data_IF_007579850600
#
_entry.id   IF_007579850600
#
_cell.length_a   1.000
_cell.length_b   1.000
_cell.length_c   1.000
_cell.angle_alpha   90.00
_cell.angle_beta   90.00
_cell.angle_gamma   90.00
#
_symmetry.space_group_name_H-M   'P 1'
#
loop_
_entity.id
_entity.type
_entity.pdbx_description
1 polymer ?
#
# COMPACT_ATOMS: atom_id res chain seq x y z
N UNK A 1 -37.88 56.73 -6.33
CA UNK A 1 -37.89 55.23 -6.83
C UNK A 1 -37.84 54.34 -5.96
N UNK A 2 -38.46 53.18 -6.17
CA UNK A 2 -38.83 52.10 -5.17
C UNK A 2 -37.91 51.54 -4.48
N UNK A 3 -38.11 50.75 -3.39
CA UNK A 3 -37.31 50.08 -2.61
C UNK A 3 -37.75 48.14 -2.54
N UNK A 4 -36.72 47.74 -2.06
CA UNK A 4 -37.16 45.99 -1.76
C UNK A 4 -36.58 45.20 -3.09
N UNK A 5 -35.71 44.48 -2.86
CA UNK A 5 -35.92 43.07 -1.67
C UNK A 5 -34.38 42.62 -1.72
N UNK A 6 -33.79 42.25 -0.44
CA UNK A 6 -32.76 41.20 -0.17
C UNK A 6 -32.62 39.99 -1.17
N UNK A 7 -32.15 39.32 -1.20
CA UNK A 7 -32.07 37.36 -1.28
C UNK A 7 -30.71 37.14 -0.96
N UNK A 8 -30.88 36.42 0.22
CA UNK A 8 -30.02 35.56 0.69
C UNK A 8 -30.08 34.14 0.02
N UNK A 9 -28.66 33.88 -0.71
CA UNK A 9 -28.31 32.71 -1.32
C UNK A 9 -27.77 31.89 -0.48
N UNK A 10 -28.23 31.16 0.20
CA UNK A 10 -27.27 29.95 1.90
C UNK A 10 -26.98 28.93 0.70
N UNK A 11 -25.55 28.43 1.61
CA UNK A 11 -25.01 27.57 1.74
C UNK A 11 -25.15 26.26 0.79
N UNK A 12 -24.06 25.94 0.13
CA UNK A 12 -23.66 24.15 0.08
C UNK A 12 -22.01 24.05 0.39
N UNK A 13 -21.95 24.13 1.15
CA UNK A 13 -20.58 23.23 1.79
C UNK A 13 -21.27 22.17 2.18
N UNK A 14 -20.73 21.37 1.34
CA UNK A 14 -21.35 19.94 1.57
C UNK A 14 -20.03 18.98 2.91
N UNK A 15 -20.64 18.89 3.93
CA UNK A 15 -19.76 18.48 5.05
C UNK A 15 -19.07 16.89 4.70
N UNK A 16 -18.21 16.06 3.81
CA UNK A 16 -18.11 14.88 3.82
C UNK A 16 -16.84 14.54 5.02
N UNK A 17 -17.84 14.42 6.23
CA UNK A 17 -16.78 13.16 7.42
C UNK A 17 -16.07 12.33 6.45
N UNK A 18 -14.87 12.46 7.05
CA UNK A 18 -14.09 11.09 6.80
C UNK A 18 -13.08 11.24 7.90
N UNK A 19 -13.98 10.65 8.91
CA UNK A 19 -12.85 10.35 9.86
C UNK A 19 -12.60 9.14 9.92
N UNK A 20 -10.85 9.40 9.36
CA UNK A 20 -10.61 7.93 9.08
C UNK A 20 -9.16 8.05 10.17
N UNK A 21 -9.18 6.89 11.10
CA UNK A 21 -8.75 6.74 12.35
C UNK A 21 -7.11 7.64 12.52
N UNK A 22 -6.85 8.06 13.45
CA UNK A 22 -6.00 8.09 14.62
C UNK A 22 -5.35 7.18 15.06
N UNK A 23 -4.39 6.43 14.68
CA UNK A 23 -3.63 5.38 14.77
C UNK A 23 -2.37 5.55 15.33
N UNK A 24 -2.44 6.00 17.31
CA UNK A 24 -2.25 6.26 18.07
C UNK A 24 -0.88 5.29 17.79
N UNK A 25 0.41 4.88 17.67
CA UNK A 25 1.32 4.06 17.60
C UNK A 25 2.15 4.09 18.86
N UNK A 26 1.36 2.96 19.89
CA UNK A 26 1.96 3.05 20.98
C UNK A 26 3.53 1.94 20.92
N UNK A 27 4.92 2.58 21.54
CA UNK A 27 5.62 1.65 21.34
C UNK A 27 6.05 0.76 22.38
N UNK A 28 5.85 -1.05 21.94
CA UNK A 28 5.96 -1.64 22.46
C UNK A 28 6.97 -1.94 23.51
N UNK A 29 7.54 -1.36 24.46
CA UNK A 29 8.93 -1.66 24.73
C UNK A 29 8.94 -3.17 25.34
N UNK A 30 9.67 -3.90 24.43
CA UNK A 30 10.50 -4.97 25.07
C UNK A 30 11.78 -5.19 25.75
N UNK A 31 11.25 -5.65 27.03
CA UNK A 31 12.49 -6.20 27.69
C UNK A 31 13.21 -7.41 27.63
N UNK A 32 14.29 -7.44 26.91
CA UNK A 32 15.22 -8.50 26.85
C UNK A 32 15.44 -8.97 28.22
N UNK A 33 14.80 -10.00 28.87
CA UNK A 33 15.50 -10.71 30.07
C UNK A 33 16.56 -11.41 29.62
N UNK A 34 17.77 -11.00 29.97
CA UNK A 34 19.19 -11.58 29.65
C UNK A 34 19.32 -12.46 30.78
N UNK A 35 18.81 -13.94 30.69
CA UNK A 35 19.00 -14.58 31.39
C UNK A 35 20.75 -15.27 31.58
N UNK A 36 21.71 -14.42 32.33
CA UNK A 36 22.93 -15.03 32.39
C UNK A 36 22.69 -16.57 33.54
N UNK A 37 23.51 -16.96 32.81
CA UNK A 37 24.07 -18.56 33.84
C UNK A 37 25.52 -18.56 33.25
N UNK A 38 25.91 -18.23 34.58
CA UNK A 38 27.37 -18.81 34.49
C UNK A 38 27.96 -19.63 35.54
N UNK A 39 28.27 -20.87 35.45
CA UNK A 39 29.37 -21.82 36.26
C UNK A 39 27.93 -22.80 36.60
N UNK A 40 28.72 -24.25 36.48
CA UNK A 40 29.87 -24.97 36.61
C UNK A 40 30.48 -26.44 35.96
N UNK A 41 31.37 -26.08 35.96
CA UNK A 41 32.71 -27.18 35.63
C UNK A 41 31.74 -28.99 35.46
N UNK A 42 32.44 -29.84 34.70
CA UNK A 42 33.67 -30.42 34.41
C UNK A 42 33.07 -31.45 33.24
N UNK A 43 34.87 -31.45 32.36
CA UNK A 43 34.99 -32.84 31.47
C UNK A 43 34.72 -33.07 30.67
N UNK A 44 35.70 -33.82 29.85
CA UNK A 44 35.87 -35.17 28.72
C UNK A 44 35.18 -34.96 27.33
N UNK A 45 36.86 -34.54 26.42
CA UNK A 45 36.99 -34.99 25.43
C UNK A 45 36.43 -36.03 24.36
N UNK A 46 37.02 -35.53 23.06
CA UNK A 46 36.62 -36.59 22.36
C UNK A 46 36.16 -36.45 21.18
N UNK A 47 36.62 -36.20 19.63
CA UNK A 47 36.58 -36.75 18.35
C UNK A 47 35.38 -36.39 17.64
N UNK A 48 34.75 -35.79 16.39
CA UNK A 48 34.30 -36.13 15.39
C UNK A 48 33.62 -36.38 14.92
N UNK A 49 32.60 -36.24 13.59
CA UNK A 49 31.83 -36.53 12.38
C UNK A 49 30.17 -35.76 12.37
N UNK A 50 30.39 -35.30 11.07
CA UNK A 50 29.77 -34.27 10.60
C UNK A 50 27.42 -35.62 10.74
N UNK A 51 27.06 -34.73 10.56
CA UNK A 51 25.73 -34.97 10.71
C UNK A 51 24.89 -33.91 10.25
N UNK A 52 24.61 -33.79 9.04
CA UNK A 52 23.53 -32.86 7.82
C UNK A 52 22.17 -33.01 8.97
N UNK A 53 21.55 -32.03 9.45
CA UNK A 53 20.08 -32.37 9.33
C UNK A 53 19.22 -31.05 9.47
N UNK A 54 18.76 -31.12 8.35
CA UNK A 54 17.77 -30.21 7.68
C UNK A 54 16.87 -29.87 9.01
N UNK A 55 16.72 -28.50 9.04
CA UNK A 55 15.66 -27.36 9.85
C UNK A 55 14.77 -26.77 9.03
N UNK A 56 14.00 -27.76 8.76
CA UNK A 56 12.59 -27.12 8.34
C UNK A 56 12.01 -26.67 9.31
N UNK A 57 11.10 -25.72 10.03
CA UNK A 57 10.52 -25.28 10.55
C UNK A 57 11.18 -24.09 10.77
N UNK A 58 10.06 -22.72 10.84
CA UNK A 58 8.76 -22.61 11.18
C UNK A 58 8.02 -21.19 10.68
N UNK A 59 7.11 -21.10 9.99
CA UNK A 59 6.33 -20.03 9.72
C UNK A 59 5.80 -19.19 10.74
N UNK A 60 6.58 -17.96 10.83
CA UNK A 60 5.82 -17.04 11.60
C UNK A 60 4.82 -16.02 11.29
N UNK A 61 3.14 -16.85 11.08
CA UNK A 61 2.56 -16.03 10.45
C UNK A 61 1.99 -15.67 11.54
N UNK A 62 1.75 -14.04 11.73
CA UNK A 62 0.78 -13.61 12.77
C UNK A 62 0.91 -12.06 12.34
N UNK A 63 0.71 -11.44 11.40
CA UNK A 63 -0.81 -10.79 11.03
C UNK A 63 -1.38 -11.18 9.89
N UNK A 64 -2.27 -12.20 9.42
CA UNK A 64 -2.86 -11.65 8.47
C UNK A 64 -4.11 -10.43 8.97
N UNK A 65 -3.37 -8.92 8.98
CA UNK A 65 -4.20 -8.29 7.67
C UNK A 65 -4.37 -8.77 6.66
N UNK A 66 -5.75 -9.19 6.38
CA UNK A 66 -5.90 -9.48 4.96
C UNK A 66 -6.02 -8.18 4.09
N UNK A 67 -4.51 -8.17 3.50
CA UNK A 67 -4.35 -6.43 2.56
C UNK A 67 -5.50 -6.75 1.49
N UNK A 68 -5.79 -5.40 1.70
CA UNK A 68 -7.19 -5.14 0.41
C UNK A 68 -6.33 -3.99 -0.54
N UNK A 69 -6.63 -4.51 -1.99
CA UNK A 69 -6.70 -3.77 -3.05
C UNK A 69 -7.64 -2.92 -3.68
N UNK A 70 -7.87 -1.97 -3.90
CA UNK A 70 -8.65 -1.81 -5.14
C UNK A 70 -8.56 -0.77 -6.14
N UNK A 71 -9.26 -0.76 -7.10
CA UNK A 71 -8.84 -0.21 -8.45
C UNK A 71 -10.10 0.98 -9.01
N UNK A 72 -10.46 2.37 -8.42
CA UNK A 72 -11.42 3.09 -9.04
C UNK A 72 -11.34 3.41 -10.73
N UNK A 73 -12.46 3.68 -11.05
CA UNK A 73 -11.55 4.31 -12.77
C UNK A 73 -12.75 5.61 -12.13
N UNK A 74 -11.77 6.88 -12.63
CA UNK A 74 -12.52 8.06 -12.60
C UNK A 74 -13.18 8.60 -13.59
N UNK A 75 -13.44 8.23 -14.70
CA UNK A 75 -14.01 8.92 -15.67
C UNK A 75 -15.67 7.43 -15.07
N UNK A 76 -16.01 6.90 -14.43
CA UNK A 76 -16.91 5.73 -14.96
C UNK A 76 -17.87 6.22 -13.21
N UNK A 77 -19.54 6.19 -13.78
CA UNK A 77 -20.10 6.65 -12.05
C UNK A 77 -20.72 5.53 -11.09
N UNK A 78 -19.83 4.27 -11.20
CA UNK A 78 -19.64 2.94 -10.21
C UNK A 78 -18.72 2.27 -10.72
N UNK A 79 -17.29 2.39 -10.67
CA UNK A 79 -16.51 1.47 -11.24
C UNK A 79 -15.40 1.52 -10.30
N UNK A 80 -15.48 0.79 -8.77
CA UNK A 80 -14.05 -0.12 -8.25
C UNK A 80 -14.30 -0.91 -8.13
N UNK A 81 -13.21 -1.73 -8.59
CA UNK A 81 -13.07 -3.41 -8.29
C UNK A 81 -12.12 -3.73 -7.23
N UNK A 82 -12.41 -4.78 -6.69
CA UNK A 82 -11.44 -5.88 -5.68
C UNK A 82 -10.16 -6.19 -6.43
N UNK A 83 -9.12 -6.23 -5.70
CA UNK A 83 -8.26 -6.69 -6.26
C UNK A 83 -7.97 -7.92 -6.08
N UNK A 84 -7.89 -9.24 -6.43
CA UNK A 84 -7.45 -10.51 -5.96
C UNK A 84 -5.78 -10.63 -5.17
N UNK A 85 -5.50 -11.58 -4.82
CA UNK A 85 -4.13 -11.54 -4.42
C UNK A 85 -2.86 -11.16 -5.36
N UNK A 86 -2.71 -12.29 -6.55
CA UNK A 86 -1.96 -12.05 -7.46
C UNK A 86 -1.72 -10.89 -7.67
N UNK A 87 -3.21 -10.22 -8.46
CA UNK A 87 -2.90 -8.65 -8.49
C UNK A 87 -2.64 -7.53 -7.56
N UNK A 88 -3.00 -8.22 -6.66
CA UNK A 88 -2.45 -6.87 -5.36
C UNK A 88 -0.74 -7.03 -5.41
N UNK A 89 -0.55 -8.51 -5.10
CA UNK A 89 0.83 -8.34 -4.93
C UNK A 89 1.97 -7.90 -6.66
N UNK A 90 1.26 -8.81 -7.56
CA UNK A 90 1.77 -7.43 -8.40
C UNK A 90 1.91 -6.23 -8.64
N UNK A 91 0.83 -5.65 -8.08
CA UNK A 91 0.98 -3.93 -7.94
C UNK A 91 2.03 -3.38 -6.77
N UNK A 92 1.77 -3.97 -5.50
CA UNK A 92 2.48 -3.89 -4.63
C UNK A 92 4.27 -3.53 -4.83
N UNK A 93 4.99 -5.02 -5.85
CA UNK A 93 5.90 -5.00 -6.06
C UNK A 93 6.38 -4.03 -7.18
N UNK A 94 5.39 -3.58 -8.19
CA UNK A 94 6.17 -2.08 -8.52
C UNK A 94 5.85 -1.35 -7.65
N UNK A 95 5.10 -0.70 -6.79
CA UNK A 95 5.04 0.28 -5.97
C UNK A 95 6.50 0.34 -5.06
N UNK A 96 6.50 -0.53 -4.50
CA UNK A 96 7.77 -1.42 -3.53
C UNK A 96 9.58 -1.10 -5.10
N UNK A 97 9.50 -1.39 -5.63
CA UNK A 97 10.49 -1.41 -6.15
C UNK A 97 11.04 -0.19 -7.53
N UNK A 98 9.70 0.57 -7.49
CA UNK A 98 10.00 1.50 -8.36
C UNK A 98 10.57 3.03 -7.75
N UNK A 99 11.49 3.34 -9.29
CA UNK A 99 12.22 4.25 -8.81
C UNK A 99 11.30 5.95 -8.65
N UNK A 100 11.14 6.39 -7.53
CA UNK A 100 10.49 7.61 -7.14
C UNK A 100 11.01 8.71 -7.83
N UNK A 101 10.29 9.94 -8.42
CA UNK A 101 11.07 11.04 -8.98
C UNK A 101 10.37 12.26 -8.22
N UNK A 102 10.84 13.19 -7.32
CA UNK A 102 10.50 14.39 -6.92
C UNK A 102 9.22 14.96 -7.72
N UNK A 103 8.23 15.54 -7.14
CA UNK A 103 7.34 16.00 -8.09
C UNK A 103 5.90 15.47 -8.10
N UNK A 104 4.91 15.95 -8.35
CA UNK A 104 3.50 14.78 -8.99
C UNK A 104 4.00 15.50 -10.31
N UNK A 105 4.03 14.30 -11.37
CA UNK A 105 3.96 14.65 -12.59
C UNK A 105 1.86 15.33 -13.07
N UNK A 106 2.18 16.74 -14.20
CA UNK A 106 1.15 16.94 -14.93
C UNK A 106 1.00 16.16 -16.06
N UNK A 107 0.20 14.83 -15.11
CA UNK A 107 -0.60 14.10 -16.58
C UNK A 107 -2.33 13.78 -15.89
N UNK A 108 -2.97 13.95 -16.68
CA UNK A 108 -4.62 13.04 -16.17
C UNK A 108 -4.03 11.55 -16.20
N UNK A 109 -5.22 11.34 -14.80
CA UNK A 109 -4.96 10.15 -14.07
C UNK A 109 -6.24 9.34 -14.63
N UNK A 110 -6.16 8.27 -14.91
CA UNK A 110 -7.03 7.39 -15.64
C UNK A 110 -8.09 6.62 -14.41
N UNK A 111 -7.18 5.98 -13.40
CA UNK A 111 -7.81 5.32 -12.42
C UNK A 111 -7.06 6.41 -10.85
N UNK A 112 -7.22 5.70 -10.00
CA UNK A 112 -6.74 5.43 -8.43
C UNK A 112 -6.71 4.30 -7.96
N UNK A 113 -5.77 4.04 -7.47
CA UNK A 113 -4.98 2.13 -7.09
C UNK A 113 -5.37 2.51 -5.51
N UNK A 114 -6.27 1.88 -4.48
CA UNK A 114 -6.12 1.92 -2.77
C UNK A 114 -5.70 0.92 -2.60
N UNK A 115 -4.40 0.70 -1.78
CA UNK A 115 -3.91 -0.43 -1.62
C UNK A 115 -3.44 0.05 -0.12
N UNK A 116 -3.94 -0.38 1.14
CA UNK A 116 -3.92 -0.34 2.43
C UNK A 116 -3.95 0.96 3.17
N UNK A 117 -4.96 1.95 2.33
CA UNK A 117 -5.80 2.69 2.33
C UNK A 117 -4.38 3.94 1.87
N UNK A 118 -3.88 3.44 0.88
CA UNK A 118 -2.31 4.46 0.43
C UNK A 118 -3.12 4.52 -1.11
N UNK A 119 -3.06 5.92 -1.27
CA UNK A 119 -3.65 6.28 -2.53
C UNK A 119 -2.64 6.48 -3.76
N UNK A 120 -2.73 5.69 -4.85
CA UNK A 120 -1.73 5.94 -6.35
C UNK A 120 -2.99 5.80 -7.44
N UNK A 121 -2.46 7.67 -8.23
CA UNK A 121 -2.80 7.83 -8.99
C UNK A 121 -2.33 7.48 -10.46
N UNK A 122 -2.93 6.74 -11.42
CA UNK A 122 -2.30 6.07 -12.81
C UNK A 122 -3.04 6.87 -14.00
N UNK A 123 -1.99 6.74 -14.75
CA UNK A 123 -2.12 7.21 -16.03
C UNK A 123 -1.71 6.38 -17.05
N UNK A 124 -2.71 5.41 -17.99
CA UNK A 124 -2.62 4.12 -18.86
C UNK A 124 -2.08 4.40 -19.96
N UNK A 125 -1.62 5.46 -20.53
CA UNK A 125 -1.62 6.05 -21.76
C UNK A 125 0.45 6.04 -21.15
N UNK A 126 0.33 6.82 -20.79
CA UNK A 126 1.62 7.36 -20.14
C UNK A 126 2.56 6.50 -19.40
N UNK A 127 2.02 5.75 -18.55
CA UNK A 127 2.18 4.80 -17.37
C UNK A 127 2.38 5.27 -16.29
N UNK A 128 2.27 6.21 -15.90
CA UNK A 128 2.76 7.52 -14.55
C UNK A 128 1.99 6.66 -13.50
N UNK A 129 2.25 6.72 -12.61
CA UNK A 129 1.92 6.26 -11.20
C UNK A 129 2.32 8.08 -10.03
N UNK A 130 1.36 8.73 -10.11
CA UNK A 130 1.09 9.91 -9.21
C UNK A 130 1.32 9.33 -7.51
N UNK A 131 2.11 9.70 -6.51
CA UNK A 131 1.95 9.66 -5.05
C UNK A 131 1.31 11.01 -4.65
N UNK A 132 -0.05 11.59 -4.75
CA UNK A 132 -0.03 12.57 -4.50
C UNK A 132 0.22 13.30 -2.95
N UNK A 133 0.01 12.33 -1.87
CA UNK A 133 0.22 12.93 -0.60
C UNK A 133 2.00 12.82 -0.08
N UNK A 134 2.85 12.23 -1.41
CA UNK A 134 4.25 12.41 -1.09
C UNK A 134 5.14 13.56 -2.09
N UNK A 135 4.00 13.80 -2.57
CA UNK A 135 4.79 14.59 -4.32
C UNK A 135 5.48 14.01 -4.73
N UNK A 136 5.11 13.06 -5.32
CA UNK A 136 6.33 12.20 -6.13
C UNK A 136 5.57 11.23 -7.32
N UNK A 137 6.27 11.02 -7.86
CA UNK A 137 5.69 10.20 -9.19
C UNK A 137 6.55 9.18 -9.83
N UNK A 138 6.29 8.37 -10.31
CA UNK A 138 7.05 6.97 -10.73
C UNK A 138 6.40 6.91 -12.55
N UNK A 139 7.35 6.28 -13.40
CA UNK A 139 7.36 6.02 -15.06
C UNK A 139 7.32 4.38 -14.77
N UNK A 140 6.37 3.80 -15.25
CA UNK A 140 6.18 2.65 -15.29
C UNK A 140 7.52 2.33 -16.78
N UNK A 141 7.99 1.03 -16.85
CA UNK A 141 8.76 0.38 -17.90
C UNK A 141 7.69 -0.41 -18.76
N UNK A 142 7.61 -0.49 -20.29
CA UNK A 142 6.57 -1.64 -21.03
C UNK A 142 6.18 -2.17 -20.46
N UNK A 143 6.71 -3.12 -19.60
CA UNK A 143 5.77 -3.96 -19.35
C UNK A 143 4.91 -4.83 -18.20
N UNK A 144 5.64 -3.25 -17.17
CA UNK A 144 5.02 -3.17 -16.08
C UNK A 144 3.75 -2.60 -16.11
N UNK A 145 3.90 -2.03 -17.43
CA UNK A 145 2.31 -0.60 -17.51
C UNK A 145 1.52 -2.05 -18.37
N UNK A 146 2.10 -2.48 -19.54
CA UNK A 146 1.06 -3.33 -20.06
C UNK A 146 0.59 -4.29 -18.89
N UNK A 147 1.55 -4.98 -17.97
CA UNK A 147 0.63 -5.79 -16.92
C UNK A 147 -0.72 -4.69 -16.36
N UNK A 148 0.02 -3.83 -16.12
CA UNK A 148 -1.04 -2.94 -14.66
C UNK A 148 -2.31 -2.71 -15.98
N UNK A 149 -2.17 -2.47 -16.89
CA UNK A 149 -3.54 -2.07 -17.90
C UNK A 149 -4.31 -2.97 -17.97
N UNK A 150 -3.51 -4.46 -18.48
CA UNK A 150 -4.62 -5.58 -18.37
C UNK A 150 -5.11 -5.96 -16.95
N UNK A 151 -4.79 -5.67 -16.07
CA UNK A 151 -5.88 -5.84 -14.88
C UNK A 151 -6.52 -4.60 -14.77
N UNK A 152 -6.58 -3.41 -15.27
CA UNK A 152 -7.35 -2.48 -15.10
C UNK A 152 -8.33 -2.42 -16.40
N UNK A 153 -8.05 -3.23 -17.80
CA UNK A 153 -8.93 -3.93 -18.62
C UNK A 153 -9.83 -5.23 -18.47
N UNK A 154 -9.86 -5.99 -17.61
CA UNK A 154 -9.90 -6.58 -16.75
C UNK A 154 -10.96 -6.37 -15.97
N UNK A 155 -10.98 -5.11 -15.26
CA UNK A 155 -11.89 -4.68 -14.45
C UNK A 155 -13.07 -3.59 -15.32
N UNK A 156 -13.14 -3.81 -16.42
CA UNK A 156 -14.05 -3.01 -17.25
C UNK A 156 -14.94 -3.90 -17.62
N UNK A 157 -15.06 -5.29 -18.19
CA UNK A 157 -15.72 -6.26 -18.80
C UNK A 157 -16.72 -6.69 -17.51
#
# INVERSE_FOLDING_TARGET
MKKLSNLLGINLISPIRYIRSVVICVPVLITLTACGNVHSEQSKNLDSTTCETEIEHSTTSEANCNLKGEILLLDSEVNSMALNDEELGNIQKIIESGMWNEETAECIDDCLISIDGMDYYYHQECGTINDKIHRRHMILNNEDKEMLNSIIANCSD
#
